data_IF_161782246830
#
_entry.id   IF_161782246830
#
_cell.length_a   1.000
_cell.length_b   1.000
_cell.length_c   1.000
_cell.angle_alpha   90.00
_cell.angle_beta   90.00
_cell.angle_gamma   90.00
#
_symmetry.space_group_name_H-M   'P 1'
#
loop_
_entity.id
_entity.type
_entity.pdbx_description
1 polymer ?
#
# COMPACT_ATOMS: atom_id res chain seq x y z
N UNK A 1 28.21 41.26 -38.48
CA UNK A 1 26.67 41.92 -38.36
C UNK A 1 25.14 40.96 -37.67
N UNK A 2 24.89 40.99 -36.89
CA UNK A 2 23.92 40.37 -36.05
C UNK A 2 22.50 40.55 -36.72
N UNK A 3 21.88 39.69 -37.33
CA UNK A 3 20.20 39.71 -37.72
C UNK A 3 19.49 39.63 -36.80
N UNK A 4 18.38 40.61 -36.04
CA UNK A 4 17.92 40.27 -35.13
C UNK A 4 16.51 39.94 -35.77
N UNK A 5 15.76 39.15 -35.16
CA UNK A 5 14.63 38.37 -34.95
C UNK A 5 13.11 38.86 -34.17
N UNK A 6 12.51 39.49 -34.68
CA UNK A 6 11.71 40.62 -33.48
C UNK A 6 10.40 39.37 -33.15
N UNK A 7 10.00 39.59 -31.79
CA UNK A 7 8.78 38.70 -31.13
C UNK A 7 7.47 38.90 -31.56
N UNK A 8 6.98 37.91 -32.27
CA UNK A 8 5.36 38.18 -32.78
C UNK A 8 4.42 37.19 -31.83
N UNK A 9 3.87 38.18 -31.00
CA UNK A 9 2.49 38.03 -29.95
C UNK A 9 1.72 36.80 -30.46
N UNK A 10 0.87 37.17 -29.11
CA UNK A 10 -0.10 36.20 -28.66
C UNK A 10 -1.20 35.68 -29.46
N UNK A 11 -1.77 34.55 -29.21
CA UNK A 11 -3.30 34.37 -29.79
C UNK A 11 -4.06 33.78 -28.87
N UNK A 12 -4.98 34.07 -27.92
CA UNK A 12 -5.97 34.03 -26.98
C UNK A 12 -6.96 33.16 -27.83
N UNK A 13 -7.48 31.86 -27.51
CA UNK A 13 -8.38 30.73 -28.07
C UNK A 13 -9.12 31.12 -26.27
N UNK A 14 -10.35 31.83 -26.76
CA UNK A 14 -11.50 31.92 -25.24
C UNK A 14 -12.17 30.92 -25.50
N UNK A 15 -12.64 30.17 -24.30
CA UNK A 15 -13.89 29.59 -24.47
C UNK A 15 -14.30 30.15 -23.42
N UNK A 16 -15.87 29.59 -23.43
CA UNK A 16 -16.42 30.41 -22.47
C UNK A 16 -16.59 29.55 -21.31
N UNK A 17 -16.69 30.45 -20.20
CA UNK A 17 -17.49 30.46 -18.46
C UNK A 17 -19.25 29.88 -19.16
N UNK A 18 -19.01 28.11 -18.76
CA UNK A 18 -20.61 28.02 -17.69
C UNK A 18 -20.68 28.75 -16.18
N UNK A 19 -21.71 29.29 -15.78
CA UNK A 19 -21.99 29.73 -14.23
C UNK A 19 -22.65 28.97 -14.30
N UNK A 20 -22.40 28.01 -12.79
CA UNK A 20 -23.30 27.07 -12.71
C UNK A 20 -22.74 26.71 -11.16
N UNK A 21 -23.31 27.08 -10.02
CA UNK A 21 -23.05 26.21 -9.05
C UNK A 21 -21.46 26.52 -8.10
N UNK A 22 -22.05 28.11 -8.35
CA UNK A 22 -21.52 28.46 -6.73
C UNK A 22 -21.72 28.75 -5.77
N UNK A 23 -22.99 28.09 -4.82
CA UNK A 23 -23.87 28.75 -3.73
C UNK A 23 -23.62 27.58 -2.81
N UNK A 24 -22.77 26.84 -2.14
CA UNK A 24 -23.94 26.00 -0.83
C UNK A 24 -22.67 25.86 0.57
N UNK A 25 -22.22 26.67 0.89
CA UNK A 25 -21.27 27.07 2.03
C UNK A 25 -20.91 28.05 2.68
N UNK A 26 -22.49 28.66 3.02
CA UNK A 26 -22.69 29.52 4.26
C UNK A 26 -23.75 29.05 4.70
N UNK A 27 -23.92 28.61 6.16
CA UNK A 27 -24.65 28.54 7.25
C UNK A 27 -24.49 26.67 7.75
N UNK A 28 -23.60 26.88 9.23
CA UNK A 28 -23.57 26.28 10.12
C UNK A 28 -24.80 26.00 11.40
N UNK A 29 -25.83 25.48 11.17
CA UNK A 29 -26.91 25.39 12.39
C UNK A 29 -28.19 24.62 11.42
N UNK A 30 -28.58 23.33 11.48
CA UNK A 30 -30.29 22.88 11.86
C UNK A 30 -29.90 21.45 11.57
N UNK A 31 -31.00 20.79 12.12
CA UNK A 31 -31.22 19.44 12.17
C UNK A 31 -30.05 18.28 12.80
N UNK A 32 -30.07 18.41 13.96
CA UNK A 32 -30.75 17.31 15.26
C UNK A 32 -32.30 17.25 14.78
N UNK A 33 -32.95 16.03 14.28
CA UNK A 33 -33.83 15.28 15.32
C UNK A 33 -34.55 14.07 13.92
N UNK A 34 -35.02 13.09 14.67
CA UNK A 34 -35.64 12.26 14.33
C UNK A 34 -35.17 10.95 13.65
N UNK A 35 -34.39 9.95 14.95
CA UNK A 35 -34.24 8.48 13.97
C UNK A 35 -35.44 7.64 15.23
N UNK A 36 -36.19 7.13 14.79
CA UNK A 36 -37.61 6.51 15.41
C UNK A 36 -36.63 5.48 16.17
N UNK A 37 -37.30 5.29 17.38
CA UNK A 37 -36.77 3.37 18.04
C UNK A 37 -37.83 2.72 17.86
N UNK A 38 -37.01 1.71 17.68
CA UNK A 38 -37.81 0.33 16.92
C UNK A 38 -37.40 -0.56 18.69
N UNK A 39 -37.74 -0.23 19.52
CA UNK A 39 -38.12 -1.35 20.79
C UNK A 39 -39.46 -2.55 20.73
N UNK A 40 -39.38 -3.98 21.32
CA UNK A 40 -40.24 -4.85 21.48
C UNK A 40 -40.59 -5.31 20.71
N UNK A 41 -41.07 -6.88 20.73
CA UNK A 41 -40.80 -8.04 21.70
C UNK A 41 -41.04 -9.18 21.01
N UNK A 42 -40.39 -9.99 21.02
CA UNK A 42 -41.40 -11.30 21.38
C UNK A 42 -40.07 -12.57 22.08
N UNK A 43 -40.82 -12.96 23.47
CA UNK A 43 -40.54 -14.12 24.19
C UNK A 43 -41.14 -15.74 23.53
N UNK A 44 -40.72 -16.73 23.99
CA UNK A 44 -40.65 -17.49 24.27
C UNK A 44 -40.58 -18.91 23.07
N UNK A 45 -39.93 -20.33 23.53
CA UNK A 45 -39.80 -21.23 22.77
C UNK A 45 -38.57 -22.38 23.49
N UNK A 46 -38.60 -22.46 24.72
CA UNK A 46 -37.70 -23.85 25.26
C UNK A 46 -37.68 -25.09 24.52
N UNK A 47 -37.02 -26.16 24.63
CA UNK A 47 -36.82 -27.37 24.72
C UNK A 47 -36.16 -28.04 23.60
N UNK A 48 -35.58 -28.93 23.58
CA UNK A 48 -35.35 -30.41 23.36
C UNK A 48 -34.84 -30.59 22.06
N UNK A 49 -33.44 -30.88 21.44
CA UNK A 49 -33.44 -32.67 21.76
C UNK A 49 -31.34 -32.87 21.45
N UNK A 50 -31.52 -33.96 21.73
CA UNK A 50 -29.57 -34.92 21.94
C UNK A 50 -28.96 -34.61 22.71
N UNK A 51 -29.09 -35.34 23.91
CA UNK A 51 -27.99 -36.08 24.87
C UNK A 51 -27.74 -37.26 23.62
N UNK A 52 -26.35 -37.44 23.03
CA UNK A 52 -25.77 -38.52 23.29
C UNK A 52 -24.44 -38.21 22.78
N UNK A 53 -23.40 -38.34 23.57
CA UNK A 53 -23.06 -39.69 24.15
C UNK A 53 -21.83 -39.42 24.12
N UNK A 54 -21.44 -39.55 25.64
CA UNK A 54 -19.51 -39.93 25.65
C UNK A 54 -18.90 -40.62 24.82
N UNK A 55 -17.32 -40.54 24.92
CA UNK A 55 -16.76 -41.44 24.76
C UNK A 55 -14.83 -40.63 24.89
N UNK A 56 -14.65 -40.76 26.00
CA UNK A 56 -13.16 -40.48 26.20
C UNK A 56 -12.31 -41.58 25.43
N UNK A 57 -11.23 -41.07 25.11
CA UNK A 57 -10.20 -42.24 25.30
C UNK A 57 -9.10 -41.26 24.94
N UNK A 58 -7.99 -41.50 26.25
CA UNK A 58 -6.86 -40.31 26.36
C UNK A 58 -5.98 -41.45 26.04
N UNK A 59 -4.78 -40.87 25.32
CA UNK A 59 -3.56 -41.91 25.17
C UNK A 59 -2.80 -41.24 24.62
N UNK A 60 -1.40 -40.46 24.53
CA UNK A 60 -0.38 -40.14 24.23
C UNK A 60 0.04 -39.11 23.20
N UNK A 61 0.19 -38.06 24.54
CA UNK A 61 0.44 -36.75 24.12
C UNK A 61 2.10 -36.72 23.71
N UNK A 62 2.72 -36.89 22.76
CA UNK A 62 3.94 -36.86 21.91
C UNK A 62 3.67 -35.22 21.25
N UNK A 63 4.70 -34.48 21.95
CA UNK A 63 4.89 -32.99 21.86
C UNK A 63 5.77 -33.21 19.79
N UNK A 64 4.86 -33.52 18.70
CA UNK A 64 5.90 -33.70 17.23
C UNK A 64 6.81 -31.90 17.25
N UNK A 65 7.79 -32.30 17.49
CA UNK A 65 9.13 -31.57 17.10
C UNK A 65 8.45 -31.07 15.82
N UNK A 66 8.63 -29.90 15.67
CA UNK A 66 8.98 -29.10 14.38
C UNK A 66 9.82 -28.79 13.67
N UNK A 67 10.25 -29.79 12.44
CA UNK A 67 11.80 -29.81 11.71
C UNK A 67 11.92 -28.92 12.10
N UNK A 68 13.61 -28.62 11.60
CA UNK A 68 14.05 -27.68 11.54
C UNK A 68 14.51 -27.43 9.93
N UNK A 69 14.33 -26.42 9.63
CA UNK A 69 14.57 -25.29 8.28
C UNK A 69 15.41 -26.19 7.04
N UNK A 70 16.40 -27.17 7.33
CA UNK A 70 17.44 -27.74 6.23
C UNK A 70 16.98 -29.25 6.12
N UNK A 71 16.05 -29.86 6.77
CA UNK A 71 15.72 -30.98 6.15
C UNK A 71 14.49 -31.22 4.80
N UNK A 72 14.43 -29.92 3.92
CA UNK A 72 13.27 -29.83 2.88
C UNK A 72 13.50 -30.70 1.69
N UNK A 73 14.31 -31.55 1.47
CA UNK A 73 14.50 -32.36 0.66
C UNK A 73 14.41 -34.23 0.93
N UNK A 74 13.06 -34.53 1.41
CA UNK A 74 13.02 -36.08 1.45
C UNK A 74 12.81 -36.17 -0.13
N UNK A 75 13.18 -37.00 -0.94
CA UNK A 75 13.47 -37.14 -2.12
C UNK A 75 12.76 -39.17 -1.56
N UNK A 76 11.68 -39.08 -2.47
CA UNK A 76 10.59 -40.51 -2.10
C UNK A 76 11.34 -41.32 -3.50
N UNK A 77 11.55 -42.43 -2.93
CA UNK A 77 11.87 -43.78 -3.83
C UNK A 77 11.48 -43.66 -5.39
N UNK A 78 10.02 -42.82 -5.37
CA UNK A 78 9.82 -43.01 -6.50
C UNK A 78 9.81 -42.38 -7.71
N UNK A 79 10.79 -40.95 -7.16
CA UNK A 79 11.13 -40.34 -8.33
C UNK A 79 9.97 -39.08 -8.39
N UNK A 80 8.67 -39.55 -7.54
CA UNK A 80 7.68 -37.68 -7.57
C UNK A 80 8.17 -36.91 -6.41
N UNK A 81 7.78 -35.70 -6.96
CA UNK A 81 8.06 -34.25 -6.00
C UNK A 81 7.00 -34.07 -5.31
N UNK A 82 6.84 -34.59 -3.90
CA UNK A 82 5.12 -34.19 -3.00
C UNK A 82 5.00 -32.74 -2.63
N UNK A 83 3.97 -32.18 -3.32
CA UNK A 83 3.74 -30.63 -2.80
C UNK A 83 3.36 -30.85 -1.58
N UNK A 84 3.87 -29.88 -0.79
CA UNK A 84 3.76 -29.47 0.59
C UNK A 84 2.60 -27.84 -0.28
N UNK A 85 1.75 -27.63 1.01
CA UNK A 85 1.05 -26.66 0.86
C UNK A 85 1.56 -25.41 1.84
N UNK A 86 2.61 -25.07 0.83
CA UNK A 86 3.39 -23.62 1.64
C UNK A 86 4.28 -23.29 0.35
N UNK A 87 4.99 -24.02 -0.39
CA UNK A 87 5.64 -23.56 -1.43
C UNK A 87 5.70 -22.65 -2.39
N UNK A 88 5.25 -21.50 -2.88
CA UNK A 88 5.14 -20.90 -3.76
C UNK A 88 6.10 -21.13 -5.11
N UNK A 89 6.13 -22.34 -5.47
CA UNK A 89 6.94 -22.08 -7.05
C UNK A 89 5.75 -22.02 -7.78
N UNK A 90 5.58 -21.41 -8.50
CA UNK A 90 5.17 -21.35 -10.07
C UNK A 90 5.08 -22.55 -10.67
N UNK A 91 4.14 -23.16 -11.17
CA UNK A 91 3.90 -24.69 -12.20
C UNK A 91 5.07 -24.87 -13.15
N UNK A 92 5.47 -23.24 -13.26
CA UNK A 92 6.79 -22.85 -13.96
C UNK A 92 8.16 -23.32 -13.95
N UNK A 93 8.52 -23.37 -12.47
CA UNK A 93 9.83 -23.52 -11.58
C UNK A 93 10.39 -21.65 -12.24
N UNK A 94 9.73 -20.72 -12.58
CA UNK A 94 9.77 -19.41 -12.73
C UNK A 94 9.36 -18.77 -12.03
N UNK A 95 10.57 -18.14 -11.11
CA UNK A 95 10.09 -16.99 -9.79
C UNK A 95 9.18 -15.72 -10.92
N UNK A 96 8.09 -15.64 -10.85
CA UNK A 96 7.11 -14.72 -11.25
C UNK A 96 7.11 -13.02 -9.80
N UNK A 97 7.56 -12.85 -9.56
CA UNK A 97 7.35 -11.01 -8.91
C UNK A 97 5.76 -11.13 -9.01
N UNK A 98 4.75 -11.35 -8.55
CA UNK A 98 3.40 -11.15 -8.25
C UNK A 98 3.45 -10.23 -7.17
N UNK A 99 4.86 -10.14 -6.82
CA UNK A 99 4.64 -9.06 -5.11
C UNK A 99 3.91 -7.42 -5.26
N UNK A 100 2.82 -6.68 -5.25
CA UNK A 100 2.79 -5.53 -5.09
C UNK A 100 3.97 -4.64 -4.09
N UNK A 101 4.67 -3.39 -4.42
CA UNK A 101 5.49 -2.78 -3.57
C UNK A 101 4.90 -1.15 -3.25
N UNK A 102 5.20 -0.98 -2.07
CA UNK A 102 4.89 0.57 -1.68
C UNK A 102 6.75 0.98 -1.32
N UNK A 103 6.52 1.49 -2.35
CA UNK A 103 7.62 2.81 -1.98
C UNK A 103 7.70 4.17 -1.21
N UNK A 104 8.55 4.10 -0.10
CA UNK A 104 8.61 5.08 0.46
C UNK A 104 9.85 5.78 0.79
N UNK A 105 9.93 6.82 0.05
CA UNK A 105 10.94 7.95 -0.07
C UNK A 105 11.36 8.95 0.80
N UNK A 106 11.57 9.09 1.70
CA UNK A 106 12.01 10.18 2.87
C UNK A 106 13.08 10.51 2.98
N UNK A 107 12.91 11.72 2.90
CA UNK A 107 14.08 12.11 2.77
C UNK A 107 14.32 13.75 2.84
N UNK A 108 14.90 14.76 3.66
CA UNK A 108 15.38 15.91 4.38
C UNK A 108 13.65 16.73 4.78
N UNK A 109 13.43 17.28 3.22
CA UNK A 109 12.63 18.22 3.20
C UNK A 109 11.40 17.76 2.65
N UNK A 110 11.31 16.29 2.15
CA UNK A 110 9.68 15.99 1.73
C UNK A 110 9.90 14.18 1.54
N UNK A 111 8.63 13.68 1.19
CA UNK A 111 8.16 12.54 1.41
C UNK A 111 7.49 12.21 0.00
N UNK A 112 7.34 11.05 0.15
CA UNK A 112 6.92 10.58 -1.62
C UNK A 112 6.67 8.94 -1.31
N UNK A 113 5.44 8.64 -1.28
CA UNK A 113 4.86 7.41 -1.70
C UNK A 113 4.28 6.77 -2.54
N UNK A 114 4.87 5.74 -3.53
CA UNK A 114 4.83 4.94 -4.33
C UNK A 114 3.92 3.81 -4.30
N UNK A 115 2.54 3.51 -4.99
CA UNK A 115 2.29 2.23 -4.72
C UNK A 115 2.57 1.58 -6.24
N UNK A 116 3.24 0.94 -6.58
CA UNK A 116 3.65 0.16 -7.97
C UNK A 116 3.08 -1.19 -7.66
N UNK A 117 2.72 -1.50 -8.92
CA UNK A 117 1.84 -2.96 -9.63
C UNK A 117 3.22 -4.00 -9.69
N UNK A 118 3.08 -5.45 -9.89
CA UNK A 118 4.10 -6.23 -9.85
C UNK A 118 4.03 -6.23 -11.47
N UNK A 119 5.41 -6.54 -12.23
CA UNK A 119 5.36 -6.46 -13.98
C UNK A 119 4.86 -7.31 -14.55
N UNK A 120 3.98 -6.62 -15.89
CA UNK A 120 2.78 -7.54 -16.19
C UNK A 120 1.65 -7.84 -16.02
N UNK A 121 1.29 -7.22 -14.72
CA UNK A 121 -0.10 -6.87 -14.21
C UNK A 121 -1.42 -7.06 -14.91
N UNK A 122 -2.16 -7.77 -14.48
CA UNK A 122 -3.35 -7.65 -15.67
C UNK A 122 -4.40 -7.19 -14.82
N UNK A 123 -5.20 -5.97 -15.41
CA UNK A 123 -6.32 -5.98 -14.63
C UNK A 123 -7.40 -7.34 -14.63
N UNK A 124 -7.92 -7.40 -13.51
CA UNK A 124 -9.10 -8.24 -13.77
C UNK A 124 -10.25 -8.35 -14.20
N UNK A 125 -10.78 -7.15 -14.39
CA UNK A 125 -12.05 -6.23 -14.82
C UNK A 125 -11.92 -5.67 -15.97
N UNK A 126 -10.84 -5.18 -16.30
CA UNK A 126 -10.76 -4.21 -17.74
C UNK A 126 -9.73 -4.94 -18.85
N UNK A 127 -9.03 -5.94 -18.38
CA UNK A 127 -8.25 -7.31 -19.18
C UNK A 127 -6.86 -6.31 -19.50
N UNK A 128 -6.95 -4.99 -18.85
CA UNK A 128 -5.12 -4.14 -19.07
C UNK A 128 -3.86 -4.91 -18.54
N UNK A 129 -3.84 -4.81 -19.44
CA UNK A 129 -2.31 -5.33 -19.13
C UNK A 129 -0.95 -4.05 -18.80
N UNK A 130 -0.32 -3.91 -17.47
CA UNK A 130 0.63 -3.34 -17.34
C UNK A 130 2.03 -3.43 -17.50
N UNK A 131 2.68 -3.05 -18.38
CA UNK A 131 4.29 -3.01 -18.42
C UNK A 131 4.81 -4.20 -18.79
N UNK A 132 4.40 -4.66 -20.18
CA UNK A 132 4.67 -5.95 -20.76
C UNK A 132 5.96 -5.57 -21.68
N UNK A 133 6.27 -4.81 -22.28
CA UNK A 133 7.62 -5.06 -22.86
C UNK A 133 8.15 -3.52 -22.71
N UNK A 134 9.75 -3.71 -22.28
CA UNK A 134 10.02 -4.96 -21.19
C UNK A 134 9.15 -4.85 -19.45
N UNK A 135 9.31 -6.15 -18.91
CA UNK A 135 8.31 -6.20 -17.86
C UNK A 135 8.84 -5.62 -17.16
N UNK A 136 8.07 -4.46 -16.41
CA UNK A 136 8.60 -3.71 -15.59
C UNK A 136 7.46 -3.10 -14.68
N UNK A 137 7.57 -2.94 -13.76
CA UNK A 137 6.45 -1.99 -12.31
C UNK A 137 5.81 -1.19 -12.50
N UNK A 138 4.82 -1.28 -13.31
CA UNK A 138 4.02 0.19 -13.45
C UNK A 138 3.36 0.82 -12.15
N UNK A 139 3.59 2.47 -11.89
CA UNK A 139 2.85 2.94 -10.90
C UNK A 139 1.43 2.91 -10.73
N UNK A 140 0.70 2.57 -9.72
CA UNK A 140 -0.81 2.80 -9.34
C UNK A 140 -0.83 3.69 -8.87
N UNK A 141 -0.50 4.23 -8.03
CA UNK A 141 -0.47 5.64 -6.95
C UNK A 141 0.84 6.41 -6.62
N UNK A 142 0.89 7.71 -7.17
CA UNK A 142 2.14 8.22 -6.55
C UNK A 142 2.03 9.68 -5.97
N UNK A 143 2.42 9.80 -4.71
CA UNK A 143 1.89 10.70 -3.86
C UNK A 143 2.68 11.09 -3.14
N UNK A 144 3.36 12.89 -2.83
CA UNK A 144 4.05 13.60 -1.97
C UNK A 144 3.12 14.18 -0.87
N UNK A 145 3.87 14.63 0.29
CA UNK A 145 3.09 15.72 0.88
C UNK A 145 3.05 16.77 0.31
N UNK A 146 3.36 17.84 -0.85
CA UNK A 146 3.33 18.73 -1.30
C UNK A 146 1.63 18.96 -2.30
N UNK A 147 1.08 17.76 -2.42
CA UNK A 147 0.11 17.19 -3.49
C UNK A 147 -1.06 17.24 -2.48
N UNK A 148 -1.11 17.19 -0.93
CA UNK A 148 -1.86 17.56 0.05
C UNK A 148 -2.29 19.03 0.38
N UNK A 149 -1.33 19.80 -0.20
CA UNK A 149 -1.48 21.17 -0.10
C UNK A 149 0.02 21.75 1.09
N UNK A 150 0.54 20.95 1.51
CA UNK A 150 1.57 21.68 2.48
C UNK A 150 2.70 22.39 0.85
N UNK A 151 2.52 23.69 1.21
CA UNK A 151 3.77 24.22 0.84
C UNK A 151 5.54 24.71 1.60
N UNK A 152 6.37 24.63 0.85
CA UNK A 152 7.72 24.57 1.32
C UNK A 152 8.12 24.19 2.31
N UNK A 153 8.58 24.61 3.63
CA UNK A 153 8.76 23.97 4.68
C UNK A 153 8.00 22.88 5.54
N UNK A 154 6.80 23.27 5.21
CA UNK A 154 5.77 22.35 5.60
C UNK A 154 6.16 21.06 5.24
N UNK A 155 6.40 20.80 4.08
CA UNK A 155 6.29 19.32 3.74
C UNK A 155 7.56 18.63 4.01
N UNK A 156 8.16 19.08 5.11
CA UNK A 156 9.52 18.53 6.12
C UNK A 156 9.01 17.27 7.15
N UNK A 157 7.36 18.09 7.56
CA UNK A 157 7.73 17.67 9.06
C UNK A 157 7.05 16.34 9.08
N UNK A 158 7.12 15.44 10.18
CA UNK A 158 6.49 14.48 10.52
C UNK A 158 5.11 14.44 10.47
N UNK A 159 4.00 15.34 10.85
CA UNK A 159 2.61 14.95 10.94
C UNK A 159 2.67 15.24 9.54
N UNK A 160 3.12 16.28 8.43
CA UNK A 160 2.75 16.20 6.86
C UNK A 160 2.99 14.85 6.31
N UNK A 161 3.70 14.10 6.63
CA UNK A 161 4.12 12.91 6.12
C UNK A 161 2.67 11.70 6.71
N UNK A 162 2.57 12.00 8.22
CA UNK A 162 1.56 11.03 8.68
C UNK A 162 0.35 11.16 8.11
N UNK A 163 -0.08 12.59 7.73
CA UNK A 163 -1.62 12.86 7.38
C UNK A 163 -1.18 12.31 5.75
N UNK A 164 -0.20 12.36 4.93
CA UNK A 164 0.27 12.03 3.36
C UNK A 164 0.06 10.45 3.43
N UNK A 165 0.26 9.72 4.75
CA UNK A 165 0.09 7.97 4.38
C UNK A 165 -1.02 7.96 4.74
N UNK A 166 -2.04 8.09 5.35
CA UNK A 166 -3.08 8.32 5.58
C UNK A 166 -4.12 8.26 4.81
N UNK A 167 -4.07 9.58 4.30
CA UNK A 167 -4.41 10.02 2.77
C UNK A 167 -4.38 8.64 1.78
N UNK A 168 -2.91 8.46 1.77
CA UNK A 168 -2.41 7.30 0.36
C UNK A 168 -3.46 5.68 0.73
N UNK A 169 -3.12 5.59 2.24
CA UNK A 169 -4.22 4.06 2.65
C UNK A 169 -5.50 4.54 1.92
N UNK A 170 -6.57 5.69 2.59
CA UNK A 170 -7.57 6.25 2.71
C UNK A 170 -8.00 5.76 0.71
N UNK A 171 -7.01 6.64 -0.07
CA UNK A 171 -6.93 6.58 -1.31
C UNK A 171 -6.79 5.09 -1.97
N UNK A 172 -6.20 4.61 -1.51
CA UNK A 172 -5.99 2.59 -1.94
C UNK A 172 -7.36 1.74 -1.24
N UNK A 173 -8.06 2.32 -0.49
CA UNK A 173 -9.19 1.52 -0.31
C UNK A 173 -10.38 2.26 -1.15
N UNK A 174 -10.42 3.21 -1.52
CA UNK A 174 -11.30 4.29 -2.11
C UNK A 174 -11.27 3.03 -3.93
N UNK A 175 -9.49 3.09 -4.33
CA UNK A 175 -9.71 2.96 -5.46
C UNK A 175 -9.78 1.11 -5.89
N UNK A 176 -9.99 0.40 -4.99
CA UNK A 176 -10.33 -0.65 -4.89
C UNK A 176 -8.95 -1.67 -4.92
N UNK A 177 -8.02 -0.68 -4.59
CA UNK A 177 -6.53 -1.15 -4.82
C UNK A 177 -6.10 -2.62 -4.28
N UNK A 178 -6.74 -2.20 -2.80
CA UNK A 178 -6.62 -3.29 -1.62
C UNK A 178 -6.95 -4.54 -1.82
N UNK A 179 -7.86 -5.05 -2.62
CA UNK A 179 -8.47 -6.09 -2.76
C UNK A 179 -7.62 -7.00 -3.64
N UNK A 180 -6.87 -6.15 -4.94
CA UNK A 180 -5.93 -6.56 -6.10
C UNK A 180 -4.47 -7.31 -5.47
N UNK A 181 -4.55 -6.75 -4.10
CA UNK A 181 -3.04 -6.84 -3.63
C UNK A 181 -3.12 -8.45 -2.79
N UNK A 182 -2.72 -9.58 -3.14
CA UNK A 182 -2.37 -10.35 -2.24
C UNK A 182 -1.01 -10.44 -1.49
N UNK A 183 -0.17 -10.03 -2.02
CA UNK A 183 1.15 -9.68 -1.43
C UNK A 183 1.68 -8.20 -1.47
N UNK A 184 2.69 -7.93 -0.54
CA UNK A 184 3.05 -6.48 -0.73
C UNK A 184 4.12 -6.63 0.11
N UNK A 185 5.28 -5.96 -0.49
CA UNK A 185 6.47 -5.99 0.11
C UNK A 185 6.39 -3.90 -0.11
N UNK A 186 6.89 -3.61 0.92
CA UNK A 186 7.56 -2.41 1.94
C UNK A 186 8.56 -1.85 1.46
N UNK A 187 9.34 -0.66 0.67
CA UNK A 187 10.23 -0.69 0.44
C UNK A 187 11.42 1.16 1.09
N UNK A 188 11.58 0.72 2.53
CA UNK A 188 12.05 2.13 2.51
C UNK A 188 13.27 3.30 1.63
N UNK A 189 13.09 4.33 1.55
CA UNK A 189 14.44 4.84 1.45
C UNK A 189 14.86 6.22 2.24
N UNK A 190 15.86 6.52 2.45
CA UNK A 190 16.00 7.01 3.67
C UNK A 190 15.28 7.47 4.69
N UNK A 191 16.52 8.58 5.98
CA UNK A 191 16.26 8.45 6.96
C UNK A 191 15.55 9.91 7.49
N UNK A 192 14.44 10.43 6.76
CA UNK A 192 14.15 11.41 6.89
C UNK A 192 12.54 11.10 8.06
N UNK A 193 11.94 12.10 8.85
CA UNK A 193 11.02 12.14 10.01
C UNK A 193 10.07 11.36 8.95
N UNK A 194 9.63 11.22 7.96
CA UNK A 194 8.82 10.79 7.37
C UNK A 194 8.88 9.42 7.37
N UNK A 195 9.64 8.68 7.76
CA UNK A 195 10.03 7.45 7.49
C UNK A 195 9.32 6.85 8.53
N UNK A 196 9.33 7.30 9.97
CA UNK A 196 8.95 7.18 10.94
C UNK A 196 7.18 7.30 10.56
N UNK A 197 7.05 8.13 10.23
CA UNK A 197 5.28 8.65 9.87
C UNK A 197 4.67 7.74 9.53
N UNK A 198 4.76 7.08 8.20
CA UNK A 198 4.40 6.29 7.23
C UNK A 198 4.62 5.09 8.00
N UNK A 199 5.83 4.58 8.84
CA UNK A 199 5.58 3.30 9.43
C UNK A 199 4.84 3.18 11.22
N UNK A 200 4.38 4.34 11.75
CA UNK A 200 3.23 4.23 12.45
C UNK A 200 1.94 4.32 11.73
N UNK A 201 1.68 4.81 10.55
CA UNK A 201 0.33 4.77 10.02
C UNK A 201 0.32 3.11 9.15
N UNK A 202 1.02 2.51 8.70
CA UNK A 202 1.23 1.20 8.26
C UNK A 202 0.92 0.09 9.70
N UNK A 203 1.49 0.54 10.88
CA UNK A 203 1.01 -0.63 12.37
C UNK A 203 -0.13 0.01 12.69
N UNK A 204 -0.46 1.44 12.48
CA UNK A 204 -1.93 1.68 13.06
C UNK A 204 -3.11 1.44 12.17
N UNK A 205 -4.12 1.59 12.77
CA UNK A 205 -5.61 1.65 12.18
C UNK A 205 -6.01 1.98 10.53
N UNK A 206 -4.92 2.80 10.28
CA UNK A 206 -5.17 3.64 8.83
C UNK A 206 -4.62 2.34 7.87
N UNK A 207 -3.76 1.57 8.85
CA UNK A 207 -2.90 0.36 7.43
C UNK A 207 -3.65 -0.80 7.53
N UNK A 208 -4.77 -0.98 8.77
CA UNK A 208 -5.13 -2.47 9.07
C UNK A 208 -5.64 -3.33 8.00
N UNK A 209 -5.98 -2.82 6.70
CA UNK A 209 -6.33 -3.70 5.67
C UNK A 209 -5.34 -4.40 4.76
N UNK A 210 -3.95 -3.25 4.96
CA UNK A 210 -2.83 -4.05 4.01
C UNK A 210 -1.60 -4.44 4.94
N UNK A 211 -1.73 -4.50 6.72
CA UNK A 211 -1.17 -4.63 7.64
C UNK A 211 -0.93 -6.43 7.19
N UNK A 212 -1.90 -7.20 6.89
CA UNK A 212 -1.49 -8.52 6.86
C UNK A 212 -1.09 -8.82 5.74
N UNK A 213 -1.04 -7.88 4.89
CA UNK A 213 -0.46 -8.85 3.18
C UNK A 213 0.97 -8.14 2.79
N UNK A 214 1.60 -7.91 4.43
CA UNK A 214 2.86 -7.08 3.82
C UNK A 214 3.43 -8.42 3.79
N UNK A 215 4.82 -8.55 3.18
CA UNK A 215 5.43 -10.04 3.55
C UNK A 215 6.97 -9.88 3.67
N UNK A 216 7.21 -8.73 3.22
CA UNK A 216 8.79 -8.46 3.31
C UNK A 216 8.79 -6.73 3.45
N UNK A 217 9.79 -5.95 4.04
CA UNK A 217 9.95 -5.07 4.35
C UNK A 217 11.58 -5.47 4.22
N UNK A 218 11.94 -4.28 3.40
CA UNK A 218 13.20 -3.82 3.23
C UNK A 218 13.85 -2.55 3.05
N UNK A 219 15.11 -2.13 3.84
CA UNK A 219 15.33 -0.72 3.06
C UNK A 219 16.66 -0.80 1.78
N UNK A 220 16.22 0.70 0.98
CA UNK A 220 16.92 0.80 -0.14
C UNK A 220 17.80 2.21 -0.11
N UNK A 221 18.07 2.19 0.96
CA UNK A 221 19.22 3.78 0.94
C UNK A 221 19.66 3.13 0.17
N UNK A 222 20.22 4.30 -0.81
CA UNK A 222 21.53 4.56 -1.96
C UNK A 222 22.61 4.70 -1.19
N UNK A 223 23.59 3.97 -1.11
CA UNK A 223 25.35 3.65 -0.69
C UNK A 223 25.66 3.99 -2.06
N UNK A 224 26.81 5.13 -2.44
CA UNK A 224 27.78 4.61 -3.41
C UNK A 224 29.42 3.99 -2.36
N UNK A 225 29.44 3.36 -3.44
CA UNK A 225 31.07 2.55 -3.63
C UNK A 225 31.83 3.46 -4.34
N UNK A 226 33.07 4.94 -3.36
CA UNK A 226 33.66 5.55 -4.50
C UNK A 226 33.39 6.49 -5.24
N UNK A 227 32.48 6.52 -5.41
CA UNK A 227 31.85 7.02 -6.55
C UNK A 227 31.68 8.72 -6.39
N UNK A 228 31.21 9.73 -7.32
CA UNK A 228 31.31 10.91 -7.31
C UNK A 228 31.53 11.35 -6.41
N UNK A 229 32.71 12.61 -6.51
CA UNK A 229 32.87 13.29 -5.05
C UNK A 229 31.62 14.17 -4.56
N UNK A 230 31.41 13.75 -3.09
CA UNK A 230 30.10 14.64 -2.76
C UNK A 230 30.43 16.57 -2.36
N UNK A 231 29.10 17.35 -1.75
CA UNK A 231 29.21 18.39 -1.88
C UNK A 231 30.53 18.84 -0.52
N UNK A 232 30.97 19.61 -0.62
CA UNK A 232 31.73 20.13 0.20
C UNK A 232 31.19 20.51 1.87
N UNK A 233 31.54 20.07 3.14
CA UNK A 233 30.88 20.75 4.03
C UNK A 233 30.67 21.89 4.05
N UNK A 234 29.38 22.63 4.68
CA UNK A 234 29.15 23.69 4.80
C UNK A 234 29.36 24.48 6.08
N UNK A 235 29.63 25.60 6.11
CA UNK A 235 30.02 26.29 7.13
C UNK A 235 28.84 26.91 8.11
N UNK A 236 28.49 25.64 8.83
CA UNK A 236 27.38 26.54 9.69
C UNK A 236 26.74 27.43 10.71
N UNK A 237 28.22 27.47 10.88
CA UNK A 237 28.72 28.28 12.24
C UNK A 237 28.48 27.62 13.79
#
# INVERSE_FOLDING_TARGET
MVKLIPPCLTRLHSYKKTACFDNFFKNPSRCLKSMPDSSNNHSNGAQNLKALGTLLNFAGGTKTRKPSLLDTNMISSTGELVELPGAILGKDGVFKETSWQIHVYAHRHNVHITVARPPAWRHPVTGKVYGDNPPSRSVALSLSAGRLGFKHSGRKHYDSAFQLATYVMARMQESGINSYIEKLEVYLRGFGAGREAVTRVLLGMEGRHIRKKIVKVADSTRLKFGGTRSANPRRLG
#
